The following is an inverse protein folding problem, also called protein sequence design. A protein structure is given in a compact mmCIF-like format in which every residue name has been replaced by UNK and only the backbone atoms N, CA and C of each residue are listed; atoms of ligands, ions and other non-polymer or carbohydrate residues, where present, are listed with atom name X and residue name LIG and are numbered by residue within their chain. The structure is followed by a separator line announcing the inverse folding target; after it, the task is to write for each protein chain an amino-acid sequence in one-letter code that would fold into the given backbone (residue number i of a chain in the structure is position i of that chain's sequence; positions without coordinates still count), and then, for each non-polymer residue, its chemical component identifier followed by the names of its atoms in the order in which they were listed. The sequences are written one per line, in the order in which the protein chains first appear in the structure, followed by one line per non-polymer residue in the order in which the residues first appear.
data_IF_498456098549
#
_entry.id   IF_498456098549
#
_cell.length_a   1.000
_cell.length_b   1.000
_cell.length_c   1.000
_cell.angle_alpha   90.00
_cell.angle_beta   90.00
_cell.angle_gamma   90.00
#
_symmetry.space_group_name_H-M   'P 1'
#
loop_
_entity.id
_entity.type
_entity.pdbx_description
1 polymer ?
#
# COMPACT_ATOMS: atom_id res chain seq x y z
N UNK A 1 -10.14 -30.46 47.43
CA UNK A 1 -9.29 -29.80 46.34
C UNK A 1 -9.67 -28.53 45.76
N UNK A 2 -8.30 -27.41 45.91
CA UNK A 2 -9.11 -25.98 45.76
C UNK A 2 -9.01 -26.14 44.15
N UNK A 3 -10.96 -25.33 43.66
CA UNK A 3 -11.19 -25.25 42.38
C UNK A 3 -10.44 -24.22 41.68
N UNK A 4 -9.84 -24.77 40.35
CA UNK A 4 -9.43 -24.16 39.61
C UNK A 4 -10.10 -22.71 38.96
N UNK A 5 -9.42 -21.62 38.74
CA UNK A 5 -10.05 -20.78 38.67
C UNK A 5 -10.71 -20.68 36.79
N UNK A 6 -12.15 -19.90 37.03
CA UNK A 6 -12.52 -19.83 35.66
C UNK A 6 -12.15 -19.34 34.22
N UNK A 7 -12.30 -20.48 33.21
CA UNK A 7 -11.41 -19.89 32.02
C UNK A 7 -11.72 -18.43 31.47
N UNK A 8 -10.71 -17.19 31.46
CA UNK A 8 -10.76 -16.41 31.07
C UNK A 8 -12.03 -15.98 29.45
N UNK A 9 -12.80 -14.79 29.43
CA UNK A 9 -13.90 -14.96 28.55
C UNK A 9 -12.76 -14.76 27.42
N UNK A 10 -13.67 -14.77 26.09
CA UNK A 10 -13.00 -14.49 24.79
C UNK A 10 -12.56 -12.68 24.69
N UNK A 11 -11.40 -12.26 24.76
CA UNK A 11 -11.31 -10.72 24.42
C UNK A 11 -11.55 -10.36 22.95
N UNK A 12 -13.20 -9.66 22.97
CA UNK A 12 -13.27 -9.20 21.84
C UNK A 12 -12.45 -7.87 21.58
N UNK A 13 -11.48 -8.29 20.56
CA UNK A 13 -10.47 -7.64 19.93
C UNK A 13 -11.19 -6.35 18.71
N UNK A 14 -11.63 -5.33 19.13
CA UNK A 14 -12.55 -4.73 18.17
C UNK A 14 -11.17 -5.02 16.70
N UNK A 15 -11.42 -4.91 15.76
CA UNK A 15 -10.39 -4.72 14.39
C UNK A 15 -10.03 -3.15 14.77
N UNK A 16 -8.90 -3.08 15.41
CA UNK A 16 -7.95 -2.24 15.17
C UNK A 16 -7.21 -2.10 14.19
N UNK A 17 -8.25 -1.44 13.23
CA UNK A 17 -7.63 -0.96 11.70
C UNK A 17 -6.43 0.14 12.41
N UNK A 18 -5.05 -0.76 12.43
CA UNK A 18 -4.07 0.16 12.82
C UNK A 18 -3.81 0.94 11.49
N UNK A 19 -4.66 1.95 11.15
CA UNK A 19 -4.23 2.89 10.14
C UNK A 19 -2.79 3.66 11.03
N UNK A 20 -1.48 3.50 10.67
CA UNK A 20 -0.50 3.41 11.51
C UNK A 20 -0.45 5.15 10.80
N UNK A 21 -0.23 6.30 11.60
CA UNK A 21 -0.25 7.51 10.70
C UNK A 21 1.42 7.63 9.67
N UNK A 22 2.18 7.05 10.03
CA UNK A 22 3.55 6.70 9.02
C UNK A 22 3.24 5.52 7.68
N UNK A 23 1.93 4.55 7.63
CA UNK A 23 1.87 4.36 6.40
C UNK A 23 1.35 5.38 5.24
N UNK A 24 0.45 6.13 5.98
CA UNK A 24 -0.69 7.00 5.02
C UNK A 24 0.49 7.58 3.79
N UNK A 25 2.63 7.54 3.98
CA UNK A 25 2.83 8.29 2.70
C UNK A 25 3.47 7.20 1.50
N UNK A 26 2.90 5.78 2.71
CA UNK A 26 3.65 4.75 2.18
C UNK A 26 2.64 3.86 1.06
N UNK A 27 1.87 3.70 1.90
CA UNK A 27 0.82 3.49 0.75
C UNK A 27 0.24 4.40 -0.01
N UNK A 28 0.13 6.12 -0.02
CA UNK A 28 -0.18 6.42 -1.05
C UNK A 28 0.87 6.25 -2.52
N UNK A 29 2.61 5.88 -2.22
CA UNK A 29 2.89 5.10 -3.21
C UNK A 29 2.62 3.54 -3.68
N UNK A 30 2.03 2.93 -3.03
CA UNK A 30 1.66 1.96 -3.37
C UNK A 30 0.43 2.11 -4.15
N UNK A 31 -0.23 2.60 -3.72
CA UNK A 31 -1.62 3.22 -4.43
C UNK A 31 -1.41 3.74 -5.85
N UNK A 32 -0.24 4.87 -5.81
CA UNK A 32 0.04 4.94 -7.25
C UNK A 32 0.59 3.64 -8.44
N UNK A 33 1.55 3.18 -7.56
CA UNK A 33 2.11 2.16 -8.29
C UNK A 33 0.32 1.10 -8.88
N UNK A 34 -0.31 0.90 -8.07
CA UNK A 34 -1.25 0.11 -8.60
C UNK A 34 -2.22 0.57 -9.21
N UNK A 35 -2.04 1.65 -9.78
CA UNK A 35 -3.24 2.85 -10.34
C UNK A 35 -2.26 2.71 -12.11
N UNK A 36 -0.89 2.71 -12.00
CA UNK A 36 -0.09 2.51 -13.42
C UNK A 36 -0.19 0.99 -13.57
N UNK A 37 0.09 0.08 -13.03
CA UNK A 37 0.11 -1.13 -13.33
C UNK A 37 -1.28 -1.93 -13.52
N UNK A 38 -2.71 -1.10 -13.15
CA UNK A 38 -3.76 -1.50 -13.81
C UNK A 38 -3.88 -0.56 -15.34
N UNK A 39 -3.35 0.12 -15.59
CA UNK A 39 -3.15 1.24 -16.80
C UNK A 39 -1.68 -0.22 -17.89
N UNK A 40 -1.43 -1.40 -17.56
CA UNK A 40 -0.98 -2.42 -18.14
C UNK A 40 0.74 -2.39 -18.07
N UNK A 41 1.32 -1.12 -17.59
CA UNK A 41 2.40 -1.05 -17.35
C UNK A 41 3.38 -2.30 -16.03
N UNK A 42 4.41 -2.51 -16.63
CA UNK A 42 5.42 -3.58 -15.72
C UNK A 42 5.76 -2.72 -14.30
N UNK A 43 5.79 -3.89 -13.56
CA UNK A 43 6.17 -3.02 -11.87
C UNK A 43 7.59 -1.55 -12.22
N UNK A 44 8.23 -2.55 -12.35
CA UNK A 44 9.83 -2.14 -12.70
C UNK A 44 9.68 -0.43 -13.34
N UNK A 45 9.03 -0.55 -14.32
CA UNK A 45 8.84 0.59 -15.31
C UNK A 45 8.12 1.37 -14.47
N UNK A 46 6.81 1.44 -13.88
CA UNK A 46 6.25 1.61 -12.56
C UNK A 46 6.69 2.41 -11.61
N UNK A 47 7.94 1.71 -10.88
CA UNK A 47 8.98 2.65 -10.43
C UNK A 47 9.71 2.76 -10.49
N UNK A 48 10.44 2.46 -11.54
CA UNK A 48 11.51 3.77 -11.91
C UNK A 48 10.55 5.47 -12.73
N UNK A 49 9.69 5.33 -13.24
CA UNK A 49 8.73 6.35 -13.80
C UNK A 49 8.43 7.15 -12.45
N UNK A 50 7.76 6.90 -11.50
CA UNK A 50 7.63 7.03 -10.00
C UNK A 50 8.97 7.67 -9.36
N UNK A 51 9.96 6.93 -9.40
CA UNK A 51 11.05 7.55 -8.88
C UNK A 51 11.46 8.86 -9.94
N UNK A 52 11.49 9.09 -10.91
CA UNK A 52 11.73 10.08 -11.52
C UNK A 52 10.96 11.39 -11.81
N UNK A 53 9.64 10.97 -11.67
CA UNK A 53 8.48 12.09 -11.76
C UNK A 53 8.07 12.32 -10.02
N UNK A 54 8.98 12.07 -9.31
CA UNK A 54 8.65 12.35 -7.73
C UNK A 54 7.67 11.85 -7.16
N UNK A 55 7.02 11.40 -7.23
CA UNK A 55 6.26 10.01 -6.98
C UNK A 55 4.29 11.30 -7.24
N UNK A 56 4.62 11.74 -8.71
CA UNK A 56 3.28 12.47 -9.57
C UNK A 56 2.59 11.45 -10.48
N UNK A 57 1.58 10.74 -10.49
CA UNK A 57 0.74 9.97 -11.27
C UNK A 57 1.11 10.41 -12.80
N UNK A 58 0.66 11.72 -12.89
CA UNK A 58 0.46 12.34 -14.34
C UNK A 58 1.66 11.90 -15.29
N UNK A 59 2.93 12.59 -14.31
CA UNK A 59 4.14 12.33 -14.84
C UNK A 59 4.74 10.92 -14.99
N UNK A 60 4.42 10.24 -14.10
CA UNK A 60 5.21 8.99 -14.06
C UNK A 60 3.94 8.14 -15.31
N UNK A 61 3.05 8.54 -15.97
CA UNK A 61 2.25 8.26 -16.86
C UNK A 61 2.83 8.61 -18.16
N UNK A 62 3.32 10.08 -18.38
CA UNK A 62 3.64 10.48 -19.44
C UNK A 62 5.49 9.57 -19.80
N UNK A 63 5.90 9.62 -18.99
CA UNK A 63 6.80 8.90 -18.74
C UNK A 63 6.73 7.55 -19.05
N UNK A 64 6.01 6.65 -18.82
CA UNK A 64 5.60 5.37 -18.77
C UNK A 64 5.14 5.19 -20.53
N UNK A 65 4.28 6.01 -20.75
CA UNK A 65 3.52 5.89 -22.36
C UNK A 65 4.72 6.19 -23.36
N UNK A 66 5.61 7.17 -23.22
CA UNK A 66 6.54 7.41 -23.93
C UNK A 66 7.73 6.26 -24.73
N UNK A 67 8.09 5.81 -23.39
CA UNK A 67 8.92 4.87 -22.92
C UNK A 67 8.33 3.07 -23.40
N UNK A 68 7.13 2.99 -23.14
CA UNK A 68 6.21 1.90 -23.17
C UNK A 68 5.83 2.04 -24.99
N UNK A 69 5.92 2.36 -26.18
CA UNK A 69 6.50 2.32 -27.31
C UNK A 69 7.41 1.34 -27.89
#
# INVERSE_FOLDING_TARGET
APERPPKPLPRIIPPDIHRRPHESSRENVDAKIAKLMGEGYSFEDVKRALMIAQNKVDVARNILREFAL
#
